data_IF_644032316873
#
_entry.id   IF_644032316873
#
_cell.length_a   1.000
_cell.length_b   1.000
_cell.length_c   1.000
_cell.angle_alpha   90.00
_cell.angle_beta   90.00
_cell.angle_gamma   90.00
#
_symmetry.space_group_name_H-M   'P 1'
#
loop_
_entity.id
_entity.type
_entity.pdbx_description
1 polymer ?
#
# COMPACT_ATOMS: atom_id res chain seq x y z
N UNK A 1 -63.66 -11.41 18.55
CA UNK A 1 -62.79 -11.69 19.28
C UNK A 1 -61.78 -12.80 18.21
N UNK A 2 -61.23 -12.33 17.22
CA UNK A 2 -60.08 -12.74 16.75
C UNK A 2 -59.22 -11.98 16.25
N UNK A 3 -58.00 -11.72 15.81
CA UNK A 3 -56.90 -10.72 15.41
C UNK A 3 -57.27 -11.22 13.60
N UNK A 4 -57.05 -10.86 12.94
CA UNK A 4 -56.59 -10.75 11.22
C UNK A 4 -55.64 -9.64 11.13
N UNK A 5 -54.76 -9.74 12.07
CA UNK A 5 -53.08 -8.95 11.55
C UNK A 5 -51.76 -9.96 11.67
N UNK A 6 -51.17 -9.74 11.04
CA UNK A 6 -49.94 -10.59 10.55
C UNK A 6 -49.63 -11.47 9.58
N UNK A 7 -49.93 -11.56 8.27
CA UNK A 7 -49.44 -12.19 7.54
C UNK A 7 -48.23 -11.36 6.71
N UNK A 8 -48.50 -10.38 6.06
CA UNK A 8 -47.81 -9.63 5.31
C UNK A 8 -46.50 -8.84 6.77
N UNK A 9 -46.40 -8.79 7.62
CA UNK A 9 -45.23 -8.77 8.35
C UNK A 9 -43.78 -9.64 8.27
N UNK A 10 -44.33 -10.77 8.06
CA UNK A 10 -43.55 -12.15 8.06
C UNK A 10 -42.97 -12.11 6.71
N UNK A 11 -43.16 -11.94 5.44
CA UNK A 11 -42.50 -11.28 4.32
C UNK A 11 -41.66 -10.43 4.41
N UNK A 12 -41.57 -9.81 4.90
CA UNK A 12 -40.62 -8.50 5.06
C UNK A 12 -39.14 -8.51 5.73
N UNK A 13 -39.59 -9.26 7.05
CA UNK A 13 -38.00 -9.93 8.15
C UNK A 13 -36.94 -10.86 6.68
N UNK A 14 -37.86 -11.67 6.06
CA UNK A 14 -37.09 -12.66 5.12
C UNK A 14 -36.02 -11.63 4.12
N UNK A 15 -36.63 -10.62 3.75
CA UNK A 15 -35.53 -9.55 2.51
C UNK A 15 -34.22 -9.14 3.86
N UNK A 16 -33.98 -9.32 4.50
CA UNK A 16 -32.81 -8.91 5.10
C UNK A 16 -31.87 -9.59 5.89
N UNK A 17 -32.08 -11.10 5.50
CA UNK A 17 -30.91 -11.92 5.46
C UNK A 17 -29.68 -11.65 4.35
N UNK A 18 -29.61 -10.39 4.04
CA UNK A 18 -28.35 -10.18 3.18
C UNK A 18 -26.99 -10.27 3.89
N UNK A 19 -26.96 -11.37 4.37
CA UNK A 19 -25.38 -11.76 5.24
C UNK A 19 -24.52 -11.12 4.18
N UNK A 20 -24.22 -9.47 5.14
CA UNK A 20 -23.09 -8.61 4.15
C UNK A 20 -21.96 -9.84 5.08
N UNK A 21 -21.63 -10.60 3.99
CA UNK A 21 -19.99 -11.33 4.08
C UNK A 21 -19.02 -10.77 3.99
N UNK A 22 -18.81 -10.40 5.21
CA UNK A 22 -17.51 -9.21 5.57
C UNK A 22 -16.19 -10.59 4.95
N UNK A 23 -15.92 -10.62 3.47
CA UNK A 23 -15.13 -11.01 3.13
C UNK A 23 -13.76 -10.88 3.64
N UNK A 24 -13.30 -10.30 4.72
CA UNK A 24 -11.66 -9.79 5.00
C UNK A 24 -10.85 -11.33 4.72
N UNK A 25 -9.96 -10.55 3.64
CA UNK A 25 -8.80 -11.72 3.04
C UNK A 25 -7.94 -12.01 3.52
N UNK A 26 -7.70 -11.10 5.06
CA UNK A 26 -6.58 -11.50 5.90
C UNK A 26 -7.34 -12.24 7.08
N UNK A 27 -7.05 -13.84 6.71
CA UNK A 27 -7.44 -15.18 7.70
C UNK A 27 -6.29 -15.46 9.09
N UNK A 28 -6.47 -14.95 10.29
CA UNK A 28 -6.22 -15.52 11.50
C UNK A 28 -7.04 -16.61 11.82
N UNK A 29 -6.15 -17.55 12.30
CA UNK A 29 -6.21 -18.96 12.46
C UNK A 29 -6.57 -19.44 14.04
N UNK A 30 -5.81 -18.15 15.32
CA UNK A 30 -5.99 -18.94 16.87
C UNK A 30 -7.48 -19.20 17.22
N UNK A 31 -8.28 -18.10 16.94
CA UNK A 31 -9.08 -18.15 17.33
C UNK A 31 -10.56 -19.41 17.03
N UNK A 32 -10.08 -19.54 15.41
CA UNK A 32 -10.80 -20.39 14.62
C UNK A 32 -10.63 -22.14 15.23
N UNK A 33 -9.16 -22.05 15.77
CA UNK A 33 -8.82 -23.45 15.76
C UNK A 33 -8.71 -23.92 17.60
N UNK A 34 -8.81 -22.78 17.92
CA UNK A 34 -8.83 -22.71 19.95
C UNK A 34 -8.98 -23.97 20.94
N UNK A 35 -10.14 -24.43 20.23
CA UNK A 35 -10.71 -25.72 20.74
C UNK A 35 -10.37 -27.16 20.29
N UNK A 36 -9.45 -27.19 19.25
CA UNK A 36 -8.93 -28.18 18.67
C UNK A 36 -7.57 -28.86 19.26
N UNK A 37 -7.56 -30.16 20.16
CA UNK A 37 -6.78 -30.73 20.50
C UNK A 37 -6.21 -31.79 20.01
N UNK A 38 -4.72 -31.59 19.53
CA UNK A 38 -3.96 -33.09 18.97
C UNK A 38 -3.77 -34.18 19.86
N UNK A 39 -4.02 -34.93 19.71
CA UNK A 39 -3.89 -36.73 20.58
C UNK A 39 -3.29 -37.83 19.78
N UNK A 40 -2.77 -37.55 18.76
CA UNK A 40 -2.78 -38.58 18.05
C UNK A 40 -0.93 -38.66 18.09
N UNK A 41 -0.24 -39.46 19.05
CA UNK A 41 1.27 -39.57 19.12
C UNK A 41 2.04 -40.37 18.47
N UNK A 42 1.55 -40.44 17.05
CA UNK A 42 2.15 -41.28 15.81
C UNK A 42 2.81 -40.84 14.88
N UNK A 43 3.08 -39.15 14.93
CA UNK A 43 3.42 -38.55 14.10
C UNK A 43 2.39 -38.33 12.30
N UNK A 44 1.30 -38.77 12.58
CA UNK A 44 0.27 -38.76 11.68
C UNK A 44 -0.51 -37.56 11.93
N UNK A 45 -0.36 -36.91 10.69
CA UNK A 45 -1.28 -35.72 10.50
C UNK A 45 -2.38 -35.66 10.98
N UNK A 46 -2.87 -34.91 11.99
CA UNK A 46 -4.80 -35.12 12.66
C UNK A 46 -5.11 -33.25 11.95
N UNK A 47 -6.51 -33.79 11.45
CA UNK A 47 -7.32 -32.97 10.94
C UNK A 47 -8.45 -32.34 12.20
N UNK A 48 -8.25 -30.83 11.31
CA UNK A 48 -9.53 -30.65 12.17
C UNK A 48 -10.23 -29.17 11.26
N UNK A 49 -11.50 -29.20 11.25
CA UNK A 49 -12.34 -28.49 10.36
C UNK A 49 -13.21 -27.07 11.89
N UNK A 50 -12.48 -26.05 10.77
CA UNK A 50 -13.33 -24.64 11.38
C UNK A 50 -14.85 -24.37 10.68
N UNK A 51 -15.61 -23.69 11.31
CA UNK A 51 -17.15 -23.57 10.77
C UNK A 51 -16.41 -21.86 9.88
N UNK A 52 -17.19 -21.85 8.86
CA UNK A 52 -17.58 -20.45 7.41
C UNK A 52 -16.54 -19.16 8.42
N UNK A 53 -15.27 -18.65 7.74
CA UNK A 53 -15.12 -17.73 8.31
C UNK A 53 -14.91 -16.56 6.88
N UNK A 54 -15.90 -15.61 6.40
CA UNK A 54 -15.47 -14.83 5.11
C UNK A 54 -15.98 -15.36 4.57
N UNK A 55 -17.18 -16.49 3.93
CA UNK A 55 -17.27 -17.02 3.07
C UNK A 55 -16.11 -18.39 2.72
N UNK A 56 -15.31 -18.72 3.85
CA UNK A 56 -14.49 -19.82 3.33
C UNK A 56 -14.37 -20.85 4.77
N UNK A 57 -14.80 -22.12 4.52
CA UNK A 57 -14.36 -22.89 5.35
C UNK A 57 -12.94 -23.54 5.26
N UNK A 58 -12.45 -23.93 6.68
CA UNK A 58 -10.63 -24.21 6.71
C UNK A 58 -10.96 -25.94 7.26
N UNK A 59 -9.72 -26.37 6.57
CA UNK A 59 -9.55 -27.26 7.47
C UNK A 59 -7.54 -27.07 7.63
N UNK A 60 -7.94 -27.35 9.00
CA UNK A 60 -6.34 -27.71 9.13
C UNK A 60 -6.14 -28.95 9.56
N UNK A 61 -4.55 -29.03 9.13
CA UNK A 61 -3.58 -30.44 9.34
C UNK A 61 -2.28 -30.15 10.48
N UNK A 62 -2.64 -30.81 11.23
CA UNK A 62 -1.09 -30.78 12.16
C UNK A 62 -0.25 -32.02 13.10
N UNK A 63 0.59 -32.15 13.06
CA UNK A 63 1.53 -33.39 13.45
C UNK A 63 2.05 -32.93 14.89
N UNK A 64 1.80 -32.40 15.65
CA UNK A 64 1.91 -31.49 17.02
C UNK A 64 0.88 -30.87 17.50
N UNK A 65 1.31 -30.96 18.89
CA UNK A 65 0.76 -30.13 19.83
C UNK A 65 0.14 -28.89 19.58
N UNK A 66 -1.28 -28.33 19.25
CA UNK A 66 -1.61 -27.05 19.44
C UNK A 66 -1.63 -26.55 20.77
N UNK A 67 -0.37 -25.28 20.91
CA UNK A 67 -0.31 -24.99 22.23
C UNK A 67 -0.77 -23.64 21.72
N UNK A 68 -1.20 -23.25 23.12
CA UNK A 68 -1.69 -21.74 24.02
C UNK A 68 -0.50 -20.86 23.03
N UNK A 69 -0.93 -19.33 22.64
CA UNK A 69 -0.07 -18.59 22.30
C UNK A 69 -0.33 -17.18 22.81
N UNK A 70 0.53 -16.34 23.14
CA UNK A 70 0.12 -14.71 23.61
C UNK A 70 -0.24 -13.89 22.28
N UNK A 71 0.37 -14.01 21.43
CA UNK A 71 0.19 -13.60 20.03
C UNK A 71 -0.61 -14.35 18.87
N UNK A 72 -1.21 -13.67 18.38
CA UNK A 72 -2.33 -14.36 16.87
C UNK A 72 -1.37 -15.22 16.36
N UNK A 73 -1.85 -16.31 16.55
CA UNK A 73 -0.91 -17.48 15.70
C UNK A 73 -1.35 -18.89 16.14
N UNK A 74 -1.53 -20.04 14.60
CA UNK A 74 -1.34 -20.69 15.47
C UNK A 74 0.31 -21.28 15.45
N UNK A 75 0.27 -22.24 17.06
CA UNK A 75 1.62 -22.25 17.79
C UNK A 75 1.50 -24.10 17.60
N UNK A 76 2.61 -24.91 16.78
CA UNK A 76 1.94 -26.29 16.76
C UNK A 76 3.22 -26.68 17.17
N UNK A 77 3.86 -27.54 18.49
CA UNK A 77 5.03 -28.23 19.00
C UNK A 77 4.86 -27.13 19.99
N UNK A 78 6.05 -27.71 20.85
CA UNK A 78 7.04 -26.83 21.97
C UNK A 78 7.83 -27.30 22.24
N UNK A 79 8.24 -26.73 23.38
CA UNK A 79 10.05 -26.78 23.89
C UNK A 79 9.91 -28.33 23.80
N UNK A 80 9.23 -29.28 24.36
CA UNK A 80 8.68 -30.49 24.98
C UNK A 80 8.15 -31.53 23.56
N UNK A 81 7.06 -31.08 23.00
CA UNK A 81 6.06 -31.87 22.00
C UNK A 81 7.13 -31.42 20.40
N UNK A 82 6.93 -32.29 19.82
CA UNK A 82 7.86 -32.40 18.14
C UNK A 82 6.62 -31.60 17.56
N UNK A 83 7.21 -31.17 16.41
CA UNK A 83 6.23 -31.18 15.23
C UNK A 83 6.59 -30.72 13.51
N UNK A 84 6.07 -30.66 12.87
CA UNK A 84 7.14 -30.80 11.26
C UNK A 84 5.37 -29.72 10.59
N UNK A 85 4.78 -29.94 10.58
CA UNK A 85 3.54 -29.91 9.37
C UNK A 85 2.46 -28.60 10.41
N UNK A 86 2.43 -27.73 9.80
CA UNK A 86 1.50 -26.63 9.20
C UNK A 86 0.49 -26.45 8.20
N UNK A 87 -0.80 -27.14 7.71
CA UNK A 87 -1.47 -27.34 6.92
C UNK A 87 -2.81 -27.19 7.00
N UNK A 88 -3.09 -25.67 6.19
CA UNK A 88 -4.54 -24.71 6.10
C UNK A 88 -4.95 -25.22 4.31
N UNK A 89 -6.21 -25.53 4.66
CA UNK A 89 -6.85 -25.95 2.71
C UNK A 89 -8.42 -25.17 3.49
N UNK A 90 -8.57 -24.61 2.30
CA UNK A 90 -9.94 -24.15 2.07
C UNK A 90 -10.60 -25.41 1.26
N UNK A 91 -12.01 -25.39 1.74
CA UNK A 91 -12.82 -26.18 0.72
C UNK A 91 -13.66 -25.12 0.02
N UNK A 92 -14.08 -23.78 0.07
CA UNK A 92 -14.56 -23.32 -0.80
C UNK A 92 -13.54 -22.36 -1.64
N UNK A 93 -13.64 -22.04 -3.16
CA UNK A 93 -13.12 -21.75 -3.82
C UNK A 93 -13.14 -20.09 -3.70
N UNK A 94 -11.33 -19.65 -3.97
CA UNK A 94 -11.21 -18.33 -3.81
C UNK A 94 -11.50 -17.97 -5.40
N UNK A 95 -11.65 -16.99 -6.08
CA UNK A 95 -11.99 -16.57 -7.41
C UNK A 95 -11.14 -14.90 -7.70
N UNK A 96 -10.62 -15.16 -8.61
CA UNK A 96 -9.50 -13.71 -9.08
C UNK A 96 -8.04 -13.31 -7.73
N UNK A 97 -7.48 -14.74 -7.73
CA UNK A 97 -6.81 -14.06 -6.82
C UNK A 97 -5.15 -13.69 -7.39
N UNK A 98 -5.19 -12.59 -6.94
CA UNK A 98 -3.38 -12.36 -7.91
C UNK A 98 -2.29 -12.87 -6.76
N UNK A 99 -2.62 -12.29 -5.75
CA UNK A 99 -1.12 -12.69 -4.64
C UNK A 99 -1.79 -13.11 -3.08
N UNK A 100 -0.98 -14.34 -3.02
CA UNK A 100 -1.63 -14.95 -1.34
C UNK A 100 0.26 -14.02 -0.67
N UNK A 101 -0.16 -14.09 0.50
CA UNK A 101 0.55 -13.53 1.34
C UNK A 101 0.78 -14.65 2.70
N UNK A 102 1.60 -15.23 3.04
CA UNK A 102 1.32 -16.37 4.48
C UNK A 102 2.98 -15.81 5.52
N UNK A 103 2.27 -15.75 6.25
CA UNK A 103 3.51 -14.79 7.39
C UNK A 103 3.34 -16.09 8.75
N UNK A 104 4.76 -16.50 8.94
CA UNK A 104 4.95 -17.89 9.55
C UNK A 104 6.43 -17.45 10.42
N UNK A 105 6.83 -18.31 11.12
CA UNK A 105 8.09 -18.38 11.88
C UNK A 105 8.08 -19.56 12.59
N UNK A 106 9.47 -19.98 12.61
CA UNK A 106 9.86 -20.89 13.75
C UNK A 106 10.37 -20.73 15.26
N UNK A 107 10.02 -21.82 16.05
CA UNK A 107 11.16 -21.66 17.17
C UNK A 107 12.64 -21.50 16.92
N UNK A 108 13.35 -20.51 18.07
CA UNK A 108 14.65 -20.84 17.70
C UNK A 108 15.42 -22.03 18.48
N UNK A 109 14.35 -23.24 19.06
CA UNK A 109 14.83 -24.10 19.49
C UNK A 109 14.78 -24.93 18.82
N UNK A 110 14.46 -25.12 16.87
CA UNK A 110 14.59 -25.78 15.92
C UNK A 110 15.90 -25.83 15.79
N UNK A 111 17.14 -26.04 16.20
CA UNK A 111 18.50 -25.84 16.01
C UNK A 111 19.03 -25.10 14.93
N UNK A 112 18.44 -23.89 14.61
CA UNK A 112 18.51 -23.45 13.67
C UNK A 112 18.42 -24.02 11.71
N UNK A 113 17.46 -25.14 12.05
CA UNK A 113 17.08 -25.46 11.03
C UNK A 113 16.13 -24.71 10.57
N UNK A 114 15.78 -25.09 8.81
CA UNK A 114 14.63 -24.53 7.86
C UNK A 114 13.73 -24.51 7.93
N UNK A 115 12.61 -24.28 7.31
CA UNK A 115 11.64 -25.05 6.43
C UNK A 115 10.94 -24.15 5.34
N UNK A 116 10.03 -25.11 4.70
CA UNK A 116 9.59 -24.70 3.76
C UNK A 116 7.86 -24.62 3.85
N UNK A 117 7.36 -23.14 3.51
CA UNK A 117 6.08 -22.94 2.98
C UNK A 117 5.86 -22.67 1.65
N UNK A 118 4.92 -23.79 1.57
CA UNK A 118 4.25 -24.16 0.18
C UNK A 118 2.74 -24.06 -0.04
N UNK A 119 2.03 -23.32 -1.46
CA UNK A 119 1.09 -22.56 -1.84
C UNK A 119 0.33 -23.25 -3.33
N UNK A 120 -0.66 -23.94 -2.71
CA UNK A 120 -1.12 -24.67 -3.99
C UNK A 120 -2.74 -23.66 -4.36
N UNK A 121 -2.94 -23.48 -5.24
CA UNK A 121 -4.44 -23.33 -5.40
C UNK A 121 -4.63 -24.38 -6.39
N UNK A 122 -5.97 -25.18 -6.91
CA UNK A 122 -6.56 -26.10 -7.19
C UNK A 122 -8.11 -25.94 -7.98
N UNK A 123 -8.18 -26.24 -8.79
CA UNK A 123 -9.74 -26.23 -9.04
C UNK A 123 -10.76 -27.72 -9.08
N UNK A 124 -11.21 -27.87 -8.08
CA UNK A 124 -11.70 -29.47 -8.19
C UNK A 124 -10.62 -30.84 -8.38
N UNK A 125 -11.53 -31.99 -8.79
CA UNK A 125 -10.91 -33.34 -8.50
C UNK A 125 -10.42 -33.47 -10.14
N UNK A 126 -10.32 -32.42 -11.08
CA UNK A 126 -9.45 -32.52 -12.24
C UNK A 126 -8.47 -31.49 -12.10
N UNK A 127 -7.24 -32.73 -11.77
CA UNK A 127 -5.81 -31.83 -11.23
C UNK A 127 -4.75 -30.81 -12.05
N UNK A 128 -5.49 -29.91 -12.29
CA UNK A 128 -4.12 -28.25 -12.32
C UNK A 128 -4.01 -28.24 -10.73
N UNK A 129 -2.50 -27.90 -10.36
CA UNK A 129 -2.28 -27.33 -9.26
C UNK A 129 -0.64 -26.67 -9.50
N UNK A 130 -1.06 -25.45 -9.58
CA UNK A 130 0.02 -23.79 -9.12
C UNK A 130 0.41 -24.52 -7.89
N UNK A 131 1.88 -25.29 -7.71
CA UNK A 131 2.58 -24.84 -6.32
C UNK A 131 3.60 -23.95 -6.59
N UNK A 132 3.98 -23.16 -5.53
CA UNK A 132 4.75 -21.97 -5.14
C UNK A 132 5.60 -22.32 -4.23
N UNK A 133 6.75 -22.54 -3.86
CA UNK A 133 7.57 -23.08 -2.85
C UNK A 133 8.24 -22.20 -2.77
N UNK A 134 8.63 -21.38 -1.16
CA UNK A 134 9.68 -21.09 -0.51
C UNK A 134 10.48 -21.02 0.03
N UNK A 135 11.76 -21.56 0.50
CA UNK A 135 12.26 -22.41 1.53
C UNK A 135 12.75 -21.06 2.56
N UNK A 136 12.95 -21.12 3.32
CA UNK A 136 13.52 -19.95 5.00
C UNK A 136 14.52 -21.05 5.31
N UNK A 137 15.59 -20.24 5.28
CA UNK A 137 17.13 -20.98 5.98
C UNK A 137 16.72 -19.76 6.76
N UNK A 138 17.76 -20.65 7.83
CA UNK A 138 18.51 -20.00 9.28
C UNK A 138 18.66 -18.44 9.21
N UNK A 139 19.18 -18.22 8.12
CA UNK A 139 19.34 -16.70 8.09
C UNK A 139 18.31 -15.59 7.93
N UNK A 140 17.15 -16.43 7.37
CA UNK A 140 16.05 -15.52 6.86
C UNK A 140 15.28 -15.07 7.73
N UNK A 141 15.41 -16.22 8.97
CA UNK A 141 14.20 -16.23 10.27
C UNK A 141 14.09 -14.69 10.64
N UNK A 142 14.35 -13.58 9.93
CA UNK A 142 14.03 -12.19 10.60
C UNK A 142 12.83 -11.71 9.37
N UNK A 143 12.60 -12.57 8.37
CA UNK A 143 11.53 -12.30 7.65
C UNK A 143 10.90 -13.39 7.74
N UNK A 144 9.61 -13.04 8.26
CA UNK A 144 8.37 -13.86 8.76
C UNK A 144 7.58 -13.59 7.44
N UNK A 145 7.30 -13.43 5.97
CA UNK A 145 6.64 -13.15 5.30
C UNK A 145 7.07 -13.84 4.38
N UNK A 146 5.89 -14.76 3.25
CA UNK A 146 5.75 -15.19 1.89
C UNK A 146 5.29 -14.87 1.25
N UNK A 147 5.48 -14.30 -0.24
CA UNK A 147 4.60 -13.45 -1.09
C UNK A 147 4.35 -14.62 -2.19
N UNK A 148 3.02 -15.07 -2.58
CA UNK A 148 3.38 -15.90 -3.48
C UNK A 148 2.36 -15.27 -4.75
N UNK A 149 3.51 -14.67 -5.90
CA UNK A 149 2.19 -13.85 -7.22
C UNK A 149 1.90 -15.07 -8.38
N UNK A 150 0.35 -14.63 -8.54
CA UNK A 150 -0.44 -15.97 -9.23
C UNK A 150 -0.20 -15.10 -10.54
N UNK A 151 0.84 -15.57 -11.77
CA UNK A 151 1.18 -14.96 -12.96
C UNK A 151 0.21 -15.20 -13.84
N UNK A 152 -0.72 -14.31 -14.49
CA UNK A 152 -1.43 -14.16 -15.80
C UNK A 152 -1.06 -15.39 -16.54
N UNK A 153 -2.16 -16.03 -17.26
CA UNK A 153 -2.20 -17.32 -18.01
C UNK A 153 -2.67 -18.73 -17.04
N UNK A 154 -2.34 -18.38 -15.66
CA UNK A 154 -2.41 -19.76 -14.64
C UNK A 154 -4.29 -19.44 -14.48
N UNK A 155 -4.69 -20.41 -13.55
CA UNK A 155 -5.72 -20.37 -12.93
C UNK A 155 -5.56 -19.28 -11.08
N UNK A 156 -6.46 -18.28 -11.47
CA UNK A 156 -6.08 -17.41 -10.62
C UNK A 156 -7.95 -18.04 -9.34
N UNK A 157 -8.33 -18.92 -9.54
CA UNK A 157 -9.55 -19.27 -8.79
C UNK A 157 -9.46 -20.75 -8.76
N UNK A 158 -9.78 -21.12 -7.19
CA UNK A 158 -9.51 -22.41 -6.46
C UNK A 158 -9.55 -22.58 -5.07
N UNK A 159 -9.80 -23.97 -5.02
CA UNK A 159 -9.07 -24.03 -3.23
C UNK A 159 -7.97 -24.08 -2.76
N UNK A 160 -7.36 -22.79 -2.08
CA UNK A 160 -6.31 -22.64 -1.52
C UNK A 160 -5.92 -23.40 -0.43
N UNK A 161 -4.06 -24.08 -0.72
CA UNK A 161 -3.83 -24.88 0.29
C UNK A 161 -2.76 -24.43 0.78
N UNK A 162 -1.94 -23.82 2.02
CA UNK A 162 -1.00 -23.66 2.63
C UNK A 162 -0.07 -24.76 3.20
N UNK A 163 1.11 -24.70 2.72
CA UNK A 163 1.35 -26.07 3.72
C UNK A 163 2.63 -25.42 4.42
N UNK A 164 2.80 -25.31 5.65
CA UNK A 164 4.41 -24.77 5.98
C UNK A 164 5.09 -26.09 7.04
N UNK A 165 6.09 -26.31 6.44
CA UNK A 165 6.75 -27.99 6.68
C UNK A 165 8.15 -27.55 7.28
N UNK A 166 8.61 -27.93 8.55
CA UNK A 166 9.61 -27.84 8.91
C UNK A 166 10.66 -29.17 8.32
N UNK A 167 12.01 -28.91 8.03
CA UNK A 167 12.86 -30.03 7.57
C UNK A 167 12.91 -31.04 7.84
N UNK A 168 12.96 -31.46 9.96
CA UNK A 168 12.78 -32.80 10.32
C UNK A 168 11.55 -32.63 11.08
N UNK A 169 10.89 -33.69 11.73
CA UNK A 169 9.98 -33.51 13.07
C UNK A 169 10.56 -34.10 14.36
N UNK A 170 10.44 -32.47 15.24
CA UNK A 170 11.32 -32.63 16.19
C UNK A 170 11.00 -31.33 16.90
N UNK A 171 11.44 -31.39 17.99
CA UNK A 171 11.18 -30.43 19.43
C UNK A 171 11.00 -28.99 18.73
N UNK A 172 10.51 -28.12 19.10
CA UNK A 172 9.84 -26.57 19.13
C UNK A 172 8.81 -26.23 18.18
N UNK A 173 8.44 -24.74 18.14
CA UNK A 173 7.08 -24.91 17.67
C UNK A 173 7.08 -24.33 16.16
N UNK A 174 6.56 -24.65 15.11
CA UNK A 174 5.95 -23.65 14.07
C UNK A 174 4.95 -22.65 14.42
N UNK A 175 4.95 -21.36 13.81
CA UNK A 175 4.12 -20.52 14.10
C UNK A 175 3.46 -20.05 12.33
N UNK A 176 2.05 -20.02 12.28
CA UNK A 176 1.48 -19.43 10.89
C UNK A 176 0.46 -18.65 11.42
N UNK A 177 0.83 -17.25 11.62
CA UNK A 177 0.68 -15.77 12.00
C UNK A 177 -0.77 -15.74 10.98
N UNK A 178 -1.24 -15.61 9.80
CA UNK A 178 -2.33 -15.53 8.81
C UNK A 178 -1.74 -16.07 7.93
N UNK A 179 -3.05 -16.22 6.73
CA UNK A 179 -2.68 -16.21 5.59
C UNK A 179 -3.71 -15.05 4.87
N UNK A 180 -2.87 -14.43 3.80
CA UNK A 180 -3.80 -13.01 3.46
C UNK A 180 -3.73 -13.53 1.95
N UNK A 181 -5.34 -13.09 0.50
CA UNK A 181 -5.56 -13.53 -0.34
C UNK A 181 -5.42 -12.00 -0.40
N UNK A 182 -4.98 -11.28 -1.59
CA UNK A 182 -5.28 -10.20 -2.24
C UNK A 182 -5.07 -10.10 -3.89
N UNK A 183 -5.64 -8.74 -4.08
CA UNK A 183 -5.68 -8.83 -5.85
C UNK A 183 -4.74 -7.44 -6.09
N UNK A 184 -4.50 -7.21 -7.13
CA UNK A 184 -3.07 -6.30 -7.41
C UNK A 184 -3.86 -5.04 -8.14
N UNK A 185 -3.85 -4.04 -7.66
CA UNK A 185 -4.33 -2.51 -8.11
C UNK A 185 -2.96 -2.22 -9.00
N UNK A 186 -3.22 -2.34 -10.09
CA UNK A 186 -2.16 -1.49 -11.49
C UNK A 186 -2.63 0.07 -11.12
N UNK A 187 -1.59 0.72 -11.08
CA UNK A 187 -2.12 2.38 -11.22
C UNK A 187 -1.32 2.71 -12.88
N UNK A 188 -1.55 1.57 -13.75
CA UNK A 188 -1.12 1.54 -15.21
C UNK A 188 -2.28 1.77 -16.13
N UNK A 189 -3.71 0.74 -15.54
CA UNK A 189 -4.43 0.01 -15.80
C UNK A 189 -6.14 1.07 -15.15
N UNK A 190 -7.23 0.99 -16.07
CA UNK A 190 -8.08 1.57 -15.19
C UNK A 190 -8.79 0.46 -14.12
N UNK A 191 -9.63 0.74 -13.61
CA UNK A 191 -9.90 -0.04 -12.65
C UNK A 191 -11.21 -0.63 -12.77
N UNK A 192 -11.93 -0.30 -13.54
CA UNK A 192 -12.78 -1.45 -14.14
C UNK A 192 -12.23 -2.63 -14.81
N UNK A 193 -11.21 -2.74 -15.43
CA UNK A 193 -10.56 -3.44 -16.42
C UNK A 193 -9.90 -4.61 -15.39
N UNK A 194 -9.32 -4.20 -14.17
CA UNK A 194 -8.75 -5.07 -13.09
C UNK A 194 -9.60 -6.41 -12.06
N UNK A 195 -8.72 -6.79 -11.34
CA UNK A 195 -9.71 -7.83 -10.86
C UNK A 195 -10.05 -7.28 -9.43
N UNK A 196 -10.93 -6.46 -9.03
CA UNK A 196 -11.92 -5.72 -8.23
C UNK A 196 -12.98 -6.59 -7.30
N UNK A 197 -13.33 -6.45 -6.12
CA UNK A 197 -13.73 -6.91 -5.36
C UNK A 197 -14.98 -6.09 -4.98
N UNK A 198 -16.05 -5.51 -5.65
CA UNK A 198 -16.92 -4.20 -5.20
C UNK A 198 -17.91 -4.72 -3.68
N UNK A 199 -17.79 -3.39 -2.93
CA UNK A 199 -18.49 -3.79 -1.57
C UNK A 199 -18.17 -4.63 -0.60
N UNK A 200 -16.67 -5.19 -0.95
CA UNK A 200 -16.69 -6.65 -0.28
C UNK A 200 -15.39 -6.04 0.32
N UNK A 201 -14.96 -6.52 1.85
CA UNK A 201 -14.20 -6.41 2.83
C UNK A 201 -12.84 -7.00 1.85
N UNK A 202 -11.53 -6.66 1.32
CA UNK A 202 -10.36 -7.75 0.82
C UNK A 202 -9.18 -6.68 0.69
N UNK A 203 -8.02 -7.69 0.46
CA UNK A 203 -6.88 -6.90 0.06
C UNK A 203 -6.22 -6.73 -0.98
N UNK A 204 -5.77 -5.55 -1.01
CA UNK A 204 -5.29 -4.80 -2.62
C UNK A 204 -3.73 -4.31 -1.88
N UNK A 205 -2.95 -4.57 -3.20
CA UNK A 205 -1.51 -4.13 -3.35
C UNK A 205 -1.77 -3.28 -4.18
N UNK A 206 -1.28 -1.96 -3.92
CA UNK A 206 -1.34 -0.80 -4.83
C UNK A 206 0.38 -1.16 -5.66
N UNK A 207 0.31 -1.38 -6.76
CA UNK A 207 1.20 -1.31 -7.24
C UNK A 207 2.06 -0.24 -7.75
N UNK A 208 2.46 0.33 -6.88
CA UNK A 208 3.53 1.46 -6.86
C UNK A 208 5.01 1.62 -5.63
N UNK A 209 5.53 2.49 -6.00
CA UNK A 209 6.39 3.48 -5.15
C UNK A 209 6.23 4.74 -4.86
N UNK A 210 6.37 4.34 -3.36
CA UNK A 210 6.40 5.80 -2.62
C UNK A 210 7.42 6.18 -2.25
N UNK A 211 8.05 7.34 -2.62
CA UNK A 211 9.39 7.55 -2.60
C UNK A 211 9.10 8.29 -1.16
N UNK A 212 10.17 8.65 -0.02
CA UNK A 212 10.24 8.85 1.27
C UNK A 212 10.91 10.24 1.55
N UNK A 213 11.86 10.92 0.16
CA UNK A 213 12.30 11.37 0.26
C UNK A 213 11.82 13.23 -0.35
N UNK A 214 10.70 12.84 -0.53
CA UNK A 214 9.54 13.83 -1.24
C UNK A 214 8.34 13.61 -1.05
N UNK A 215 6.97 14.57 -1.53
CA UNK A 215 5.69 14.11 -1.05
C UNK A 215 5.39 13.50 -2.65
N UNK A 216 4.27 12.33 -2.46
CA UNK A 216 3.73 11.76 -3.78
C UNK A 216 2.31 11.91 -3.47
N UNK A 217 1.53 12.08 -4.43
CA UNK A 217 0.28 12.42 -4.64
C UNK A 217 -0.38 10.89 -4.16
N UNK A 218 -1.75 11.07 -3.77
CA UNK A 218 -2.09 9.80 -3.41
C UNK A 218 -4.32 10.11 -3.81
N UNK A 219 -4.84 9.11 -4.76
CA UNK A 219 -6.46 8.61 -4.01
C UNK A 219 -7.02 7.83 -4.19
N UNK A 220 -7.13 7.45 -3.39
CA UNK A 220 -7.56 5.70 -3.48
C UNK A 220 -9.37 5.47 -3.71
N UNK A 221 -10.19 4.17 -4.32
CA UNK A 221 -11.18 3.85 -4.02
C UNK A 221 -11.79 3.62 -2.99
N UNK A 222 -10.69 3.69 -1.81
CA UNK A 222 -11.67 2.79 -0.98
C UNK A 222 -10.99 3.89 0.55
N UNK A 223 -11.80 3.79 1.83
CA UNK A 223 -10.98 4.13 2.94
C UNK A 223 -10.16 3.24 3.86
N UNK A 224 -9.41 4.15 4.13
CA UNK A 224 -7.81 3.74 4.69
C UNK A 224 -7.78 4.11 6.11
N UNK A 225 -7.84 3.37 7.20
CA UNK A 225 -8.08 3.41 8.70
C UNK A 225 -6.52 3.66 9.09
N UNK A 226 -6.18 4.41 10.26
CA UNK A 226 -4.80 4.86 10.86
C UNK A 226 -4.18 3.42 10.76
N UNK A 227 -4.52 2.35 11.18
CA UNK A 227 -4.04 1.06 11.56
C UNK A 227 -3.30 0.51 9.84
N UNK A 228 -4.54 0.40 9.12
CA UNK A 228 -3.79 -0.19 7.69
C UNK A 228 -3.07 1.04 6.74
N UNK A 229 -3.40 2.42 7.47
CA UNK A 229 -2.28 3.19 6.95
C UNK A 229 -0.69 2.87 7.21
N UNK A 230 -0.90 2.65 8.66
CA UNK A 230 0.30 2.72 9.52
C UNK A 230 1.36 1.56 8.68
N UNK A 231 0.29 0.09 8.49
CA UNK A 231 0.51 -0.88 8.12
C UNK A 231 1.15 -1.25 6.75
N UNK A 232 0.88 -0.21 5.63
CA UNK A 232 0.80 -0.25 4.17
C UNK A 232 2.50 0.44 4.40
N UNK A 233 2.38 1.82 4.72
CA UNK A 233 3.26 2.92 4.53
C UNK A 233 4.50 2.99 5.98
N UNK A 234 3.82 2.41 6.84
CA UNK A 234 4.72 2.40 8.12
C UNK A 234 4.45 3.48 8.86
N UNK A 235 5.03 3.28 10.33
CA UNK A 235 4.34 4.20 11.70
C UNK A 235 4.69 5.59 11.60
N UNK A 236 5.62 5.89 10.84
CA UNK A 236 5.86 7.87 10.42
C UNK A 236 5.16 7.90 9.31
N UNK A 237 4.08 7.96 8.57
CA UNK A 237 4.27 7.94 7.38
C UNK A 237 3.14 9.22 7.26
N UNK A 238 3.86 10.90 6.88
CA UNK A 238 3.12 12.03 6.98
C UNK A 238 1.78 11.95 5.85
N UNK A 239 0.74 12.45 5.80
CA UNK A 239 -0.30 12.81 5.23
C UNK A 239 -1.02 14.14 5.55
N UNK A 240 -1.25 14.95 3.96
CA UNK A 240 -1.70 16.22 4.36
C UNK A 240 -3.03 16.23 3.00
N UNK A 241 -3.85 17.39 3.68
CA UNK A 241 -4.54 17.75 2.88
C UNK A 241 -5.27 18.96 2.45
N UNK A 242 -6.12 19.11 0.85
CA UNK A 242 -5.45 20.70 0.63
C UNK A 242 -6.55 21.43 1.28
N UNK A 243 -6.02 22.42 1.98
CA UNK A 243 -6.57 23.57 3.00
C UNK A 243 -7.21 24.35 1.97
N UNK A 244 -7.81 24.02 1.02
CA UNK A 244 -8.50 25.37 0.01
C UNK A 244 -8.16 26.32 -0.35
N UNK A 245 -6.71 27.21 0.31
CA UNK A 245 -6.21 28.04 0.21
C UNK A 245 -5.27 28.50 -0.65
N UNK A 246 -5.05 29.58 -1.39
CA UNK A 246 -3.86 29.66 -2.27
C UNK A 246 -3.34 30.88 -2.30
N UNK A 247 -2.48 31.21 -1.78
CA UNK A 247 -1.68 32.40 -1.27
C UNK A 247 -0.42 32.86 -2.43
N UNK A 248 -0.15 33.80 -3.05
CA UNK A 248 1.20 34.73 -4.08
C UNK A 248 1.27 32.71 -4.62
N UNK A 249 0.79 31.70 -5.41
CA UNK A 249 0.69 31.05 -6.08
C UNK A 249 1.67 29.47 -5.33
N UNK A 250 1.23 29.82 -4.21
CA UNK A 250 1.45 28.82 -2.93
C UNK A 250 0.14 28.52 -2.61
N UNK A 251 -0.20 26.99 -2.88
CA UNK A 251 -0.86 25.80 -3.17
C UNK A 251 -1.35 25.32 -1.21
N UNK A 252 -1.69 25.96 -0.02
CA UNK A 252 -1.53 25.73 1.24
C UNK A 252 -2.19 23.78 1.88
N UNK A 253 -1.47 23.12 2.57
CA UNK A 253 -1.75 21.36 2.70
C UNK A 253 -1.49 21.52 4.27
N UNK A 254 -2.20 20.95 5.21
CA UNK A 254 -2.45 20.66 6.61
C UNK A 254 -2.41 19.15 6.81
N UNK A 255 -2.25 18.82 7.88
CA UNK A 255 -2.24 17.67 8.66
C UNK A 255 -3.73 16.84 8.05
N UNK A 256 -3.53 15.63 7.43
CA UNK A 256 -5.01 14.83 7.49
C UNK A 256 -5.10 14.23 8.78
N UNK A 257 -6.00 14.84 9.14
CA UNK A 257 -6.57 13.88 10.93
C UNK A 257 -7.68 12.61 10.83
N UNK A 258 -7.43 11.87 11.44
CA UNK A 258 -8.17 10.67 11.66
C UNK A 258 -9.87 10.88 11.52
N UNK A 259 -10.51 10.76 11.17
CA UNK A 259 -12.20 11.24 11.47
C UNK A 259 -12.22 9.84 12.84
N UNK A 260 -12.50 10.89 13.75
CA UNK A 260 -13.03 10.61 15.38
C UNK A 260 -14.05 9.53 15.24
N UNK A 261 -14.92 9.45 14.30
CA UNK A 261 -16.45 8.51 14.15
C UNK A 261 -15.97 6.72 13.87
N UNK A 262 -14.59 6.91 12.85
CA UNK A 262 -14.39 5.53 11.96
C UNK A 262 -12.85 5.84 11.84
N UNK A 263 -12.02 6.10 12.63
CA UNK A 263 -10.40 6.36 12.31
C UNK A 263 -10.36 6.54 11.01
N UNK A 264 -10.87 7.05 10.54
CA UNK A 264 -10.62 6.99 8.81
C UNK A 264 -9.71 8.09 8.92
N UNK A 265 -8.22 8.20 8.33
CA UNK A 265 -7.85 8.81 7.88
C UNK A 265 -7.37 8.72 6.32
N UNK A 266 -7.53 8.17 5.59
CA UNK A 266 -7.88 8.51 4.01
C UNK A 266 -9.45 8.49 3.72
N UNK A 267 -10.22 8.84 3.10
CA UNK A 267 -11.05 8.47 2.31
C UNK A 267 -11.33 8.56 1.07
N UNK A 268 -11.95 7.55 0.83
CA UNK A 268 -12.19 7.33 -0.59
C UNK A 268 -12.53 8.54 -1.80
N UNK A 269 -11.78 8.53 -2.65
CA UNK A 269 -12.04 9.72 -3.64
C UNK A 269 -11.59 10.81 -3.45
N UNK A 270 -11.16 10.86 -1.95
CA UNK A 270 -10.29 12.57 -1.57
C UNK A 270 -8.93 12.19 -1.88
N UNK A 271 -7.71 13.30 -2.81
CA UNK A 271 -7.03 13.59 -3.24
C UNK A 271 -6.14 13.81 -1.89
N UNK A 272 -4.72 13.27 -1.53
CA UNK A 272 -3.74 13.78 -0.20
C UNK A 272 -2.73 13.96 -0.57
N UNK A 273 -2.02 14.15 -0.17
CA UNK A 273 -0.58 14.40 0.08
C UNK A 273 0.22 13.18 0.49
N UNK A 274 1.52 12.57 0.20
CA UNK A 274 1.27 11.23 1.09
C UNK A 274 3.23 10.75 0.98
N UNK A 275 3.90 11.06 1.76
CA UNK A 275 5.08 10.90 2.40
C UNK A 275 5.32 9.59 3.63
N UNK A 276 6.07 8.46 3.32
CA UNK A 276 6.22 7.66 4.29
C UNK A 276 8.00 7.71 4.50
N UNK A 277 7.93 7.25 5.81
CA UNK A 277 9.57 7.76 6.39
C UNK A 277 10.77 6.87 5.65
N UNK A 278 10.23 5.84 4.90
CA UNK A 278 11.08 5.02 4.13
C UNK A 278 10.42 4.64 3.05
N UNK A 279 10.89 4.48 1.51
CA UNK A 279 10.93 3.95 0.43
C UNK A 279 9.95 2.42 0.69
N UNK A 280 8.61 2.76 0.46
CA UNK A 280 7.49 1.94 0.28
C UNK A 280 7.20 1.42 -1.17
N UNK A 281 7.62 0.17 -1.48
CA UNK A 281 6.91 -0.68 -2.76
C UNK A 281 5.82 -1.69 -2.19
N UNK A 282 4.99 -1.15 -3.14
CA UNK A 282 3.73 -2.07 -3.21
C UNK A 282 2.98 -2.77 -2.69
N UNK A 283 3.20 -1.32 -1.42
CA UNK A 283 2.09 -1.40 -0.70
C UNK A 283 0.83 -2.15 -0.57
N UNK A 284 0.61 -2.93 0.75
CA UNK A 284 -0.94 -3.93 0.74
C UNK A 284 -1.88 -2.82 2.09
N UNK A 285 -2.95 -2.29 1.61
CA UNK A 285 -4.52 -1.94 2.04
C UNK A 285 -4.88 -3.14 2.57
N UNK A 286 -4.72 -3.59 3.75
CA UNK A 286 -5.69 -5.34 4.32
C UNK A 286 -6.94 -4.87 4.60
N UNK A 287 -7.58 -5.65 4.45
CA UNK A 287 -9.23 -5.81 4.74
C UNK A 287 -10.15 -4.34 4.71
N UNK A 288 -9.93 -3.75 3.61
CA UNK A 288 -10.22 -2.38 2.92
C UNK A 288 -11.54 -2.74 2.11
N UNK A 289 -12.62 -1.93 2.31
CA UNK A 289 -13.94 -2.37 1.37
C UNK A 289 -13.88 -1.17 0.11
N UNK A 290 -13.67 -1.75 -1.45
CA UNK A 290 -13.92 -1.23 -2.26
C UNK A 290 -15.09 -0.57 -2.30
N UNK A 291 -15.46 1.00 -2.06
CA UNK A 291 -16.78 1.77 -2.43
C UNK A 291 -16.79 1.73 -3.94
N UNK A 292 -17.79 1.35 -4.51
CA UNK A 292 -18.60 1.34 -5.86
C UNK A 292 -18.88 2.38 -6.05
N UNK A 293 -19.41 3.38 -5.37
CA UNK A 293 -20.05 4.25 -5.84
C UNK A 293 -19.24 5.50 -5.43
N UNK A 294 -18.25 5.31 -5.07
CA UNK A 294 -16.85 6.55 -4.89
C UNK A 294 -16.59 6.94 -6.09
N UNK A 295 -16.40 8.24 -6.14
CA UNK A 295 -15.77 8.93 -7.27
C UNK A 295 -14.52 9.79 -7.12
N UNK A 296 -13.46 9.70 -7.94
CA UNK A 296 -12.39 10.91 -7.49
C UNK A 296 -13.19 11.82 -7.53
N UNK A 297 -12.39 12.99 -6.28
CA UNK A 297 -13.01 14.42 -5.97
C UNK A 297 -11.91 15.51 -6.45
N UNK A 298 -12.33 16.18 -7.02
CA UNK A 298 -11.89 17.75 -7.14
C UNK A 298 -12.12 18.23 -6.07
N UNK A 299 -11.47 19.05 -5.06
CA UNK A 299 -10.49 19.93 -3.70
C UNK A 299 -10.55 21.32 -4.25
N UNK A 300 -11.28 22.06 -4.67
CA UNK A 300 -11.62 23.67 -5.22
C UNK A 300 -10.74 24.25 -3.64
N UNK A 301 -10.13 25.23 -3.95
CA UNK A 301 -10.32 26.24 -3.49
C UNK A 301 -11.63 27.69 -3.47
N UNK A 302 -11.34 28.63 -2.58
CA UNK A 302 -12.90 29.18 -1.95
C UNK A 302 -13.03 30.15 -3.57
N UNK A 303 -11.95 29.99 -4.21
CA UNK A 303 -12.41 30.84 -5.18
C UNK A 303 -12.64 30.36 -6.89
N UNK A 304 -12.46 28.71 -6.89
CA UNK A 304 -12.43 28.07 -7.67
C UNK A 304 -11.33 28.28 -8.99
N UNK A 305 -10.57 28.88 -8.40
CA UNK A 305 -9.33 29.05 -9.83
C UNK A 305 -8.59 27.97 -9.46
N UNK A 306 -8.17 27.14 -8.41
CA UNK A 306 -6.89 26.37 -7.82
C UNK A 306 -7.95 24.92 -7.36
N UNK A 307 -7.68 24.02 -8.30
CA UNK A 307 -7.93 22.48 -7.51
C UNK A 307 -6.84 21.35 -7.10
N UNK A 308 -7.01 20.36 -6.26
CA UNK A 308 -6.69 19.57 -6.11
C UNK A 308 -6.99 18.12 -6.76
N UNK A 309 -6.93 17.38 -7.50
CA UNK A 309 -7.83 16.67 -8.37
C UNK A 309 -7.50 15.08 -8.15
N UNK A 310 -8.42 14.73 -7.55
CA UNK A 310 -7.76 12.84 -7.18
C UNK A 310 -8.10 12.16 -8.72
N UNK A 311 -7.72 11.23 -8.98
CA UNK A 311 -7.90 10.17 -9.96
C UNK A 311 -7.81 8.63 -9.71
N UNK A 312 -8.64 8.15 -10.13
CA UNK A 312 -8.24 6.47 -10.04
C UNK A 312 -8.01 5.63 -11.37
N UNK A 313 -7.90 6.08 -12.41
CA UNK A 313 -7.48 5.68 -13.60
C UNK A 313 -6.44 6.94 -14.19
N UNK A 314 -5.36 5.88 -15.26
CA UNK A 314 -4.53 6.77 -16.03
C UNK A 314 -5.35 7.66 -16.60
N UNK A 315 -5.05 9.04 -16.50
CA UNK A 315 -5.16 10.51 -17.11
C UNK A 315 -4.24 11.18 -18.06
N UNK A 316 -4.57 11.98 -18.93
CA UNK A 316 -3.93 12.70 -19.63
C UNK A 316 -4.52 13.76 -19.31
N UNK A 317 -2.90 13.90 -19.24
CA UNK A 317 -3.30 16.01 -18.71
C UNK A 317 -3.10 16.97 -19.34
N UNK A 318 -3.82 18.23 -19.45
CA UNK A 318 -3.17 19.10 -20.50
C UNK A 318 -1.95 19.49 -20.41
N UNK A 319 -1.66 20.31 -21.61
CA UNK A 319 0.15 20.38 -22.25
C UNK A 319 0.07 22.04 -21.93
N UNK A 320 -1.13 22.79 -21.85
CA UNK A 320 -0.87 24.11 -21.85
C UNK A 320 -0.50 24.68 -20.73
N UNK A 321 -0.39 23.87 -19.45
CA UNK A 321 -0.35 24.84 -17.97
C UNK A 321 -1.73 24.69 -17.35
N UNK A 322 -2.75 24.37 -17.86
CA UNK A 322 -4.17 24.54 -16.53
C UNK A 322 -4.12 23.02 -15.79
N UNK A 323 -3.01 22.15 -16.18
CA UNK A 323 -3.24 20.73 -15.59
C UNK A 323 -1.50 20.47 -15.12
N UNK A 324 -1.09 20.56 -13.52
CA UNK A 324 0.20 20.02 -13.32
C UNK A 324 0.28 19.28 -12.39
N UNK A 325 1.44 18.50 -12.69
CA UNK A 325 2.12 17.64 -11.62
C UNK A 325 2.92 18.34 -10.44
N UNK A 326 3.02 17.05 -9.18
CA UNK A 326 4.08 17.64 -8.46
C UNK A 326 5.37 16.83 -8.56
N UNK A 327 6.09 17.80 -8.44
CA UNK A 327 7.97 17.41 -8.61
C UNK A 327 8.49 17.01 -7.14
N UNK A 328 9.15 15.92 -7.23
CA UNK A 328 9.77 15.56 -6.22
C UNK A 328 11.05 16.89 -5.40
N UNK A 329 11.17 18.12 -6.21
CA UNK A 329 11.39 19.21 -5.68
C UNK A 329 10.04 20.02 -4.67
N UNK A 330 9.20 19.24 -4.78
CA UNK A 330 7.67 20.56 -4.11
C UNK A 330 7.44 21.55 -5.28
N UNK A 331 7.67 21.27 -6.54
CA UNK A 331 7.28 22.68 -7.41
C UNK A 331 6.33 22.01 -8.33
N UNK A 332 5.42 22.63 -8.61
CA UNK A 332 4.43 22.00 -9.89
C UNK A 332 4.72 22.17 -11.25
N UNK A 333 4.40 21.22 -11.90
CA UNK A 333 4.95 21.42 -13.74
C UNK A 333 4.01 20.63 -14.19
N UNK A 334 3.79 22.04 -15.72
CA UNK A 334 3.10 21.20 -16.64
C UNK A 334 3.69 20.00 -17.49
N UNK A 335 3.16 18.98 -18.07
CA UNK A 335 3.58 18.26 -19.05
C UNK A 335 4.41 19.09 -20.15
N UNK A 336 5.60 17.95 -20.46
CA UNK A 336 6.45 18.80 -20.93
C UNK A 336 5.58 18.69 -23.06
N UNK A 337 4.98 17.36 -23.34
CA UNK A 337 4.20 17.53 -24.17
C UNK A 337 3.31 16.31 -23.98
N UNK A 338 2.18 16.09 -25.35
CA UNK A 338 1.23 14.92 -25.16
C UNK A 338 1.79 13.96 -25.16
N UNK A 339 3.25 13.40 -25.67
CA UNK A 339 3.68 12.24 -25.81
C UNK A 339 3.65 11.65 -23.79
N UNK A 340 4.08 12.66 -23.28
CA UNK A 340 4.55 12.39 -21.66
C UNK A 340 3.42 13.35 -20.62
N UNK A 341 2.00 13.40 -21.35
CA UNK A 341 1.47 13.85 -20.27
C UNK A 341 0.26 12.89 -19.71
N UNK A 342 0.47 11.23 -20.00
CA UNK A 342 -0.38 10.64 -19.18
C UNK A 342 0.39 10.41 -17.48
N UNK A 343 -0.58 10.86 -16.86
CA UNK A 343 -0.54 10.39 -15.11
C UNK A 343 -1.10 8.86 -15.08
N UNK A 344 -0.28 8.09 -14.35
CA UNK A 344 -1.17 6.86 -13.73
C UNK A 344 -1.83 7.50 -12.60
N UNK A 345 -3.00 6.07 -12.71
CA UNK A 345 -4.14 6.16 -11.76
C UNK A 345 -4.04 6.03 -10.28
N UNK A 346 -5.17 6.45 -9.73
CA UNK A 346 -4.70 6.83 -7.89
C UNK A 346 -3.82 7.47 -7.67
N UNK A 347 -3.82 8.61 -7.92
CA UNK A 347 -3.12 9.93 -8.05
C UNK A 347 -4.07 11.10 -7.83
N UNK A 348 -3.05 12.00 -7.78
CA UNK A 348 -3.87 13.70 -7.87
C UNK A 348 -3.28 14.30 -9.13
N UNK A 349 -3.53 15.16 -9.37
CA UNK A 349 -2.60 16.61 -9.90
C UNK A 349 -3.57 17.63 -9.64
N UNK A 350 -2.78 19.14 -9.93
CA UNK A 350 -3.28 19.97 -10.03
C UNK A 350 -3.92 20.77 -11.01
N UNK A 351 -4.76 21.50 -10.89
CA UNK A 351 -5.69 22.26 -11.83
C UNK A 351 -5.73 23.83 -11.60
N UNK A 352 -5.23 24.69 -12.75
CA UNK A 352 -5.54 26.19 -12.95
C UNK A 352 -6.57 26.42 -13.94
N UNK A 353 -7.53 26.77 -13.29
CA UNK A 353 -8.74 27.13 -14.13
C UNK A 353 -8.90 28.74 -14.65
N UNK A 354 -8.16 30.05 -14.08
CA UNK A 354 -7.46 30.58 -14.60
C UNK A 354 -6.21 30.97 -15.26
N UNK A 355 -6.11 31.05 -16.46
CA UNK A 355 -4.58 31.51 -17.23
C UNK A 355 -4.58 33.11 -16.93
N UNK A 356 -3.83 33.41 -15.88
CA UNK A 356 -3.62 35.25 -16.31
C UNK A 356 -3.17 35.53 -17.04
N UNK A 357 -3.94 35.92 -18.35
CA UNK A 357 -3.14 36.40 -19.67
C UNK A 357 -2.67 37.71 -19.41
N UNK A 358 -1.47 37.97 -18.86
CA UNK A 358 -0.44 38.69 -19.18
C UNK A 358 1.01 38.66 -18.29
N UNK A 359 2.30 38.05 -19.07
CA UNK A 359 3.52 38.56 -19.04
C UNK A 359 4.09 37.10 -18.98
N UNK A 360 5.56 37.39 -19.72
CA UNK A 360 6.60 36.36 -19.99
C UNK A 360 7.26 35.62 -18.83
N UNK A 361 6.63 36.03 -17.97
CA UNK A 361 7.32 34.92 -16.73
C UNK A 361 6.40 33.87 -16.58
N UNK A 362 7.36 32.43 -16.27
CA UNK A 362 6.72 31.07 -16.21
C UNK A 362 6.29 31.26 -14.55
N UNK A 363 5.29 31.16 -14.65
CA UNK A 363 4.39 31.18 -13.43
C UNK A 363 4.79 30.01 -12.29
N UNK A 364 5.31 30.44 -11.21
CA UNK A 364 5.99 28.75 -10.58
C UNK A 364 5.30 28.43 -9.06
N UNK A 365 4.33 27.34 -9.62
CA UNK A 365 3.18 26.91 -8.36
C UNK A 365 4.19 25.91 -7.54
N UNK A 366 4.10 26.14 -6.10
CA UNK A 366 4.64 25.72 -5.41
C UNK A 366 3.76 25.22 -4.21
N UNK A 367 3.75 23.67 -3.13
CA UNK A 367 3.28 23.81 -2.64
C UNK A 367 3.35 23.93 -1.16
N UNK A 368 2.97 24.25 -0.19
CA UNK A 368 3.37 24.47 1.78
C UNK A 368 2.44 23.51 2.40
N UNK A 369 3.17 22.65 3.02
CA UNK A 369 2.69 21.63 3.79
C UNK A 369 2.66 21.84 5.05
N UNK A 370 2.61 22.70 5.65
CA UNK A 370 2.25 23.33 7.12
C UNK A 370 3.84 22.65 7.39
N UNK A 371 4.52 23.93 8.76
CA UNK A 371 5.95 23.68 8.78
C UNK A 371 6.03 22.49 9.57
N UNK A 372 6.21 21.26 8.99
CA UNK A 372 7.72 20.51 9.82
C UNK A 372 8.80 21.52 10.02
N UNK A 373 8.96 21.68 11.38
CA UNK A 373 10.03 23.03 11.44
C UNK A 373 11.41 22.29 10.42
N UNK A 374 10.95 23.28 9.04
CA UNK A 374 12.55 23.67 8.78
C UNK A 374 13.20 24.77 9.29
N UNK A 375 14.35 24.94 10.40
CA UNK A 375 15.25 26.23 10.28
C UNK A 375 16.20 25.77 9.56
N UNK A 376 15.49 26.78 8.44
CA UNK A 376 16.81 26.68 7.48
C UNK A 376 16.29 27.63 6.35
N UNK A 377 15.94 28.72 5.41
CA UNK A 377 16.68 29.15 4.58
C UNK A 377 17.59 28.22 4.10
N UNK A 378 17.74 27.37 3.11
CA UNK A 378 18.07 26.70 2.09
C UNK A 378 17.89 27.14 0.85
N UNK A 379 18.66 28.44 0.24
CA UNK A 379 19.31 28.72 -1.01
C UNK A 379 19.58 27.36 -1.84
N UNK A 380 18.99 27.18 -2.92
CA UNK A 380 19.12 26.02 -3.74
C UNK A 380 20.63 26.02 -3.83
N UNK A 381 21.48 24.92 -3.15
CA UNK A 381 22.71 24.53 -3.39
C UNK A 381 22.66 23.84 -4.96
N UNK A 382 22.46 23.92 -6.08
CA UNK A 382 23.21 22.99 -7.40
C UNK A 382 24.91 23.47 -7.42
N UNK A 383 25.14 22.04 -7.10
CA UNK A 383 26.88 22.09 -6.98
C UNK A 383 27.19 22.29 -8.99
N UNK A 384 27.32 23.00 -9.58
CA UNK A 384 28.02 22.77 -10.89
C UNK A 384 29.75 21.84 -10.27
N UNK A 385 29.76 20.91 -11.28
CA UNK A 385 31.04 20.28 -10.96
C UNK A 385 31.92 21.34 -11.69
N UNK A 386 33.14 20.77 -10.11
CA UNK A 386 34.34 21.81 -10.82
C UNK A 386 35.53 21.69 -11.84
N UNK A 387 35.10 21.69 -12.86
CA UNK A 387 36.26 21.71 -13.93
C UNK A 387 36.09 22.48 -15.14
N UNK A 388 36.82 23.66 -15.63
CA UNK A 388 36.88 24.28 -16.29
C UNK A 388 35.78 25.29 -16.42
N UNK A 389 35.64 26.36 -15.03
CA UNK A 389 34.90 27.77 -14.88
C UNK A 389 35.61 28.55 -15.63
N UNK A 390 34.91 29.55 -16.51
CA UNK A 390 35.41 30.54 -17.16
C UNK A 390 34.25 31.80 -15.94
N UNK A 391 35.39 33.23 -15.35
CA UNK A 391 34.81 33.73 -14.34
C UNK A 391 35.36 35.48 -14.99
N UNK A 392 33.72 35.68 -14.57
CA UNK A 392 33.21 37.04 -14.94
C UNK A 392 32.81 37.97 -13.42
N UNK A 393 33.47 39.19 -14.37
CA UNK A 393 33.52 40.43 -13.21
C UNK A 393 31.66 41.10 -13.55
N UNK A 394 30.86 42.06 -12.41
CA UNK A 394 30.08 42.37 -12.85
C UNK A 394 29.30 43.14 -13.67
N UNK A 395 30.25 43.06 -14.93
CA UNK A 395 29.96 43.83 -16.07
C UNK A 395 29.85 43.19 -17.12
N UNK A 396 29.75 41.56 -16.85
CA UNK A 396 29.95 40.62 -18.00
C UNK A 396 31.09 40.11 -18.49
N UNK A 397 32.33 41.08 -17.87
CA UNK A 397 33.92 40.68 -18.83
C UNK A 397 34.77 39.46 -17.93
N UNK A 398 34.87 38.51 -18.88
CA UNK A 398 35.77 37.63 -18.33
C UNK A 398 37.07 37.75 -17.58
N UNK A 399 37.46 37.56 -16.62
CA UNK A 399 38.46 37.64 -15.73
C UNK A 399 39.50 36.97 -15.45
N UNK A 400 39.28 34.89 -16.10
CA UNK A 400 39.91 34.63 -15.78
C UNK A 400 39.89 32.99 -15.32
N UNK A 401 40.09 32.03 -15.16
CA UNK A 401 39.73 30.95 -14.96
C UNK A 401 39.91 30.12 -13.56
N UNK A 402 40.58 31.13 -12.36
CA UNK A 402 40.67 30.78 -11.09
C UNK A 402 40.62 32.44 -10.44
N UNK A 403 39.90 32.36 -9.51
CA UNK A 403 39.77 33.00 -9.03
C UNK A 403 40.70 33.83 -7.62
N UNK A 404 41.46 32.95 -7.34
CA UNK A 404 42.72 32.76 -6.38
C UNK A 404 43.65 33.75 -7.04
N UNK A 405 43.80 34.16 -8.06
CA UNK A 405 44.53 35.29 -8.61
C UNK A 405 44.00 36.70 -8.72
N UNK A 406 42.31 36.82 -8.13
CA UNK A 406 42.13 37.97 -8.58
C UNK A 406 41.88 38.98 -7.63
N UNK A 407 42.14 40.21 -7.60
CA UNK A 407 41.60 40.97 -6.80
C UNK A 407 40.59 40.59 -5.78
N UNK A 408 40.44 41.41 -4.43
CA UNK A 408 39.06 41.25 -3.32
C UNK A 408 38.50 41.77 -4.59
N UNK A 409 36.41 41.64 -4.73
CA UNK A 409 35.54 42.00 -5.33
C UNK A 409 34.85 41.10 -5.26
N UNK A 410 33.81 41.20 -6.35
CA UNK A 410 32.86 40.54 -6.69
C UNK A 410 32.79 39.95 -8.50
N UNK A 411 32.74 38.51 -8.04
CA UNK A 411 32.65 37.90 -9.47
C UNK A 411 31.48 36.66 -9.62
N UNK A 412 30.93 36.15 -10.86
CA UNK A 412 31.01 35.56 -11.39
C UNK A 412 30.84 34.53 -11.95
N UNK A 413 30.80 33.13 -11.46
CA UNK A 413 31.61 31.84 -11.14
C UNK A 413 30.53 30.85 -11.78
N UNK A 414 30.32 30.10 -13.17
CA UNK A 414 29.28 29.47 -13.07
C UNK A 414 28.20 29.57 -13.03
N UNK A 415 27.44 30.96 -13.36
CA UNK A 415 26.26 31.47 -12.91
C UNK A 415 25.79 31.83 -11.43
N UNK A 416 26.94 31.91 -10.57
CA UNK A 416 26.95 32.47 -9.11
C UNK A 416 27.72 33.55 -8.69
N UNK A 417 27.57 34.80 -7.99
CA UNK A 417 28.24 35.57 -7.38
C UNK A 417 28.97 35.42 -6.40
N UNK A 418 30.15 35.72 -6.20
CA UNK A 418 31.10 35.30 -5.78
C UNK A 418 31.93 36.47 -5.01
N UNK A 419 31.98 36.86 -3.69
CA UNK A 419 32.85 37.70 -3.42
C UNK A 419 34.03 37.19 -2.94
N UNK A 420 35.26 37.85 -3.31
CA UNK A 420 36.53 37.28 -2.76
C UNK A 420 36.73 38.64 -1.84
N UNK A 421 37.41 38.50 -0.51
CA UNK A 421 37.54 39.02 0.62
C UNK A 421 39.26 39.15 0.22
#
# INVERSE_FOLDING_TARGET
MKTYVNFWLLCLILLFLGTVETHAQRFYFKELFKNCEYSNKKHIPQKFYATDKYGHQWELAVDGVLAKSDVDCLHVGTTDEKSRIICLATTTPFKDVDLVRVSTNIASGRRGRGYEVSMTLGSGKDKFYKTRKYTKRKEDLNDDLSNFYITEGNINSGTLKIEMKGDNYEKGALFLYFIEVASVLSDQHELQNQHIKLGEIYSYQLQRTFASDHWNTICLPFDVSQDALKEAMGENCALREFKKEVENNVLKFENADANFENDTVIQAGVPYLIKPSVEVKNPIFSNVVYKKDAMPQTVQDETGQYAFVGTFDPVNLNVDGSDLFLLATGNLAKPKSEEVSQMYGMRAYFKINEQSSSSAKQIMYTIDCGSETVNGIQSQHSHPSTRNQHIYNLQGVEVGADIRHLPAGVYVIGGKKIIKR
#
